data_IF_617488957585
#
_entry.id   IF_617488957585
#
_cell.length_a   1.000
_cell.length_b   1.000
_cell.length_c   1.000
_cell.angle_alpha   90.00
_cell.angle_beta   90.00
_cell.angle_gamma   90.00
#
_symmetry.space_group_name_H-M   'P 1'
#
loop_
_entity.id
_entity.type
_entity.pdbx_description
1 polymer ?
#
# COMPACT_ATOMS: atom_id res chain seq x y z
N UNK A 1 -4.72 11.91 19.02
CA UNK A 1 -4.05 11.20 19.13
C UNK A 1 -3.47 10.73 18.03
N UNK A 2 -2.68 11.75 17.00
CA UNK A 2 -2.55 11.21 15.49
C UNK A 2 -0.88 11.24 15.36
N UNK A 3 0.10 11.07 16.29
CA UNK A 3 1.40 11.38 15.45
C UNK A 3 1.82 9.50 15.72
N UNK A 4 1.18 8.67 15.85
CA UNK A 4 2.20 7.11 15.85
C UNK A 4 1.61 6.67 14.48
N UNK A 5 0.25 7.04 13.91
CA UNK A 5 -0.06 6.67 12.44
C UNK A 5 1.17 7.18 11.78
N UNK A 6 1.58 8.43 11.66
CA UNK A 6 2.46 9.31 10.24
C UNK A 6 3.48 8.33 11.16
N UNK A 7 4.07 8.66 12.17
CA UNK A 7 5.79 7.99 12.70
C UNK A 7 5.49 6.53 11.73
N UNK A 8 4.74 5.83 12.12
CA UNK A 8 4.83 4.51 11.63
C UNK A 8 4.63 4.26 9.76
N UNK A 9 4.29 4.85 9.25
CA UNK A 9 3.82 5.23 8.35
C UNK A 9 5.21 5.74 7.12
N UNK A 10 5.95 6.67 7.90
CA UNK A 10 7.16 7.42 7.06
C UNK A 10 8.48 5.75 7.43
N UNK A 11 8.34 5.48 8.58
CA UNK A 11 9.32 4.18 8.78
C UNK A 11 9.08 3.06 8.15
N UNK A 12 7.47 2.67 7.36
CA UNK A 12 7.18 1.93 6.74
C UNK A 12 7.84 2.05 5.27
N UNK A 13 7.12 3.42 4.93
CA UNK A 13 7.83 3.78 3.74
C UNK A 13 9.72 3.86 3.49
N UNK A 14 10.20 3.60 4.45
CA UNK A 14 11.68 3.92 4.27
C UNK A 14 12.09 2.54 4.25
N UNK A 15 11.68 1.46 5.08
CA UNK A 15 11.95 -0.04 5.09
C UNK A 15 11.33 -0.25 3.99
N UNK A 16 9.72 -0.24 3.52
CA UNK A 16 9.49 -0.38 2.06
C UNK A 16 10.51 -0.12 0.63
N UNK A 17 11.20 0.85 1.13
CA UNK A 17 12.15 1.59 -0.12
C UNK A 17 13.57 0.86 0.30
N UNK A 18 14.27 0.48 1.14
CA UNK A 18 15.00 -0.60 1.55
C UNK A 18 14.82 -1.46 0.80
N UNK A 19 13.79 -2.36 1.36
CA UNK A 19 13.32 -3.55 1.12
C UNK A 19 13.36 -3.59 -0.78
N UNK A 20 12.98 -2.35 -1.71
CA UNK A 20 12.30 -2.55 -3.07
C UNK A 20 14.31 -2.63 -3.44
N UNK A 21 14.89 -1.95 -2.99
CA UNK A 21 16.26 -1.81 -3.58
C UNK A 21 17.28 -3.19 -3.08
N UNK A 22 17.15 -3.96 -2.22
CA UNK A 22 17.90 -5.39 -1.57
C UNK A 22 17.26 -6.62 -2.08
N UNK A 23 15.74 -6.40 -2.06
CA UNK A 23 14.59 -7.96 -2.46
C UNK A 23 13.86 -7.38 -3.28
N UNK A 24 13.57 -8.01 -4.00
CA UNK A 24 12.51 -8.74 -5.35
C UNK A 24 11.10 -7.49 -4.88
N UNK A 25 10.73 -6.50 -6.06
CA UNK A 25 9.86 -5.41 -6.10
C UNK A 25 7.96 -6.40 -5.52
N UNK A 26 7.65 -7.08 -4.55
CA UNK A 26 7.26 -7.55 -4.12
C UNK A 26 5.88 -6.93 -3.66
N UNK A 27 4.50 -7.57 -4.14
CA UNK A 27 3.49 -7.28 -4.00
C UNK A 27 3.03 -6.58 -2.27
N UNK A 28 3.37 -7.56 -1.69
CA UNK A 28 3.35 -7.14 -0.17
C UNK A 28 3.66 -5.82 0.63
N UNK A 29 4.99 -5.73 0.03
CA UNK A 29 5.77 -4.34 0.57
C UNK A 29 4.44 -2.98 -0.14
N UNK A 30 4.48 -2.85 -1.76
CA UNK A 30 3.67 -1.84 -2.03
C UNK A 30 1.99 -2.08 -1.36
N UNK A 31 1.91 -3.27 -0.94
CA UNK A 31 0.50 -3.29 -0.57
C UNK A 31 0.45 -2.33 0.71
N UNK A 32 1.41 -3.10 1.58
CA UNK A 32 1.45 -2.30 2.66
C UNK A 32 1.91 -0.53 3.54
N UNK A 33 2.46 -0.46 1.74
CA UNK A 33 2.66 1.15 1.70
C UNK A 33 1.55 1.82 1.12
N UNK A 34 0.36 0.62 0.45
CA UNK A 34 -0.49 1.71 0.17
C UNK A 34 -1.88 2.15 1.59
N UNK A 35 -2.01 1.03 2.46
CA UNK A 35 -2.49 1.01 3.29
C UNK A 35 -2.04 2.53 4.32
N UNK A 36 -0.84 2.73 4.65
CA UNK A 36 -0.23 3.51 5.10
C UNK A 36 -0.52 4.85 4.80
N UNK A 37 -0.06 4.97 3.07
CA UNK A 37 -0.90 6.29 2.45
C UNK A 37 -2.51 6.26 2.57
N UNK A 38 -3.32 5.71 2.97
CA UNK A 38 -4.49 5.60 3.61
C UNK A 38 -4.89 5.72 4.04
N UNK A 39 -4.23 5.53 5.40
CA UNK A 39 -4.43 6.02 6.83
C UNK A 39 -4.01 7.84 6.82
N UNK A 40 -3.13 8.22 5.99
CA UNK A 40 -3.08 9.56 6.11
C UNK A 40 -3.77 10.26 4.94
N UNK A 41 -4.75 9.70 4.74
CA UNK A 41 -6.06 10.00 3.36
C UNK A 41 -5.15 10.31 2.13
N UNK A 42 -3.63 10.20 2.01
CA UNK A 42 -3.70 10.08 0.58
C UNK A 42 -3.78 9.08 -0.21
N UNK A 43 -4.75 9.10 -1.08
CA UNK A 43 -5.94 7.78 -1.29
C UNK A 43 -4.38 8.14 -3.21
N UNK A 44 -4.45 8.66 -3.28
CA UNK A 44 -3.67 8.85 -4.62
C UNK A 44 -2.08 8.32 -5.03
N UNK A 45 -1.52 8.57 -3.15
CA UNK A 45 -0.14 7.60 -3.14
C UNK A 45 -1.05 5.84 -3.01
N UNK A 46 -1.78 6.01 -2.16
CA UNK A 46 -2.17 4.75 -2.06
C UNK A 46 -2.39 3.53 -3.17
N UNK A 47 -3.05 4.17 -3.81
CA UNK A 47 -3.74 3.98 -5.18
C UNK A 47 -2.36 3.41 -6.30
N UNK A 48 -1.59 4.25 -6.50
CA UNK A 48 -0.25 3.96 -7.07
C UNK A 48 0.57 2.73 -6.70
N UNK A 49 0.18 2.79 -5.21
CA UNK A 49 1.45 1.40 -4.78
C UNK A 49 0.13 0.30 -5.06
N UNK A 50 -1.01 0.35 -4.82
CA UNK A 50 -1.95 -0.70 -4.87
C UNK A 50 -2.02 -1.32 -6.36
N UNK A 51 -1.76 -0.52 -7.58
CA UNK A 51 -1.52 -1.27 -9.18
C UNK A 51 -0.32 -1.73 -8.88
N UNK A 52 0.66 -1.49 -8.17
CA UNK A 52 2.38 -2.12 -8.71
C UNK A 52 1.98 -3.74 -7.86
N UNK A 53 1.41 -3.47 -6.60
CA UNK A 53 0.62 -4.67 -5.66
C UNK A 53 0.06 -5.82 -6.48
N UNK A 54 -0.43 -5.30 -7.68
CA UNK A 54 -1.57 -6.06 -8.32
C UNK A 54 -0.97 -6.85 -9.27
N UNK A 55 0.31 -5.94 -10.15
CA UNK A 55 1.22 -6.49 -10.93
C UNK A 55 2.13 -7.60 -10.52
N UNK A 56 2.40 -7.70 -9.47
CA UNK A 56 3.55 -8.39 -9.08
C UNK A 56 2.44 -9.60 -7.99
N UNK A 57 1.58 -9.91 -7.57
CA UNK A 57 0.46 -10.20 -6.82
C UNK A 57 0.64 -12.02 -7.36
N UNK A 58 1.00 -13.28 -6.31
CA UNK A 58 1.24 -14.13 -6.91
C UNK A 58 -0.08 -15.29 -7.22
N UNK A 59 -1.13 -14.89 -6.91
CA UNK A 59 -2.12 -15.84 -7.10
C UNK A 59 -3.83 -14.88 -7.14
N UNK A 60 -4.82 -15.04 -7.88
CA UNK A 60 -6.05 -14.75 -8.12
C UNK A 60 -6.64 -13.84 -6.75
N UNK A 61 -6.79 -14.61 -5.73
CA UNK A 61 -7.13 -14.12 -4.45
C UNK A 61 -6.58 -13.07 -3.95
N UNK A 62 -5.34 -13.00 -4.31
CA UNK A 62 -4.19 -11.87 -3.54
C UNK A 62 -4.32 -10.02 -5.00
N UNK A 63 -4.47 -10.95 -6.35
CA UNK A 63 -5.35 -9.58 -7.09
C UNK A 63 -6.57 -9.46 -6.41
N UNK A 64 -7.58 -10.25 -6.19
CA UNK A 64 -8.96 -9.89 -5.68
C UNK A 64 -8.98 -8.69 -4.86
N UNK A 65 -7.35 -9.07 -3.67
CA UNK A 65 -7.93 -8.34 -2.50
C UNK A 65 -7.15 -7.07 -2.96
N UNK A 66 -6.03 -6.94 -3.68
CA UNK A 66 -5.49 -5.23 -4.26
C UNK A 66 -6.54 -4.50 -4.76
N UNK A 67 -7.13 -5.47 -5.74
CA UNK A 67 -8.55 -4.63 -6.71
C UNK A 67 -9.51 -4.38 -5.99
N UNK A 68 -10.33 -5.35 -4.72
CA UNK A 68 -11.26 -4.18 -4.19
C UNK A 68 -10.67 -3.39 -3.15
N UNK A 69 -9.61 -3.08 -2.95
CA UNK A 69 -9.04 -2.04 -2.09
C UNK A 69 -8.93 -0.98 -3.05
N UNK A 70 -8.24 -1.12 -4.51
CA UNK A 70 -8.24 0.00 -5.41
C UNK A 70 -9.82 0.52 -5.58
N UNK A 71 -10.68 -0.55 -5.75
CA UNK A 71 -11.71 0.24 -5.84
C UNK A 71 -12.53 0.90 -4.77
N UNK A 72 -12.28 0.65 -3.38
CA UNK A 72 -12.07 1.47 -2.46
C UNK A 72 -11.77 2.68 -2.26
N UNK A 73 -10.73 3.02 -2.49
CA UNK A 73 -9.63 4.04 -2.59
C UNK A 73 -10.70 5.21 -3.31
N UNK A 74 -10.77 4.31 -4.78
CA UNK A 74 -11.43 5.03 -6.03
C UNK A 74 -12.48 5.90 -5.60
N UNK A 75 -13.48 4.96 -5.02
CA UNK A 75 -14.61 5.73 -4.20
C UNK A 75 -14.22 6.98 -2.62
N UNK A 76 -12.83 6.95 -2.34
CA UNK A 76 -12.28 7.80 -1.46
C UNK A 76 -12.60 7.14 0.02
N UNK A 77 -12.91 5.83 0.25
CA UNK A 77 -13.23 5.07 1.23
C UNK A 77 -11.29 4.91 1.52
N UNK A 78 -11.54 4.77 3.08
CA UNK A 78 -9.92 4.32 4.11
C UNK A 78 -10.00 2.48 3.72
N UNK A 79 -8.66 2.17 3.11
CA UNK A 79 -8.62 0.38 3.24
C UNK A 79 -7.78 0.07 4.66
N UNK A 80 -8.36 0.54 5.54
CA UNK A 80 -7.06 0.57 6.92
C UNK A 80 -8.06 0.41 8.22
#
# INVERSE_FOLDING_TARGET
RTFIGMGMTDKALEVFKINAENHEDTWPVHYGMARGYSAKGDYHKALTHLRKALENAPNPASKGRVQANIDKLERGEDIN
#
